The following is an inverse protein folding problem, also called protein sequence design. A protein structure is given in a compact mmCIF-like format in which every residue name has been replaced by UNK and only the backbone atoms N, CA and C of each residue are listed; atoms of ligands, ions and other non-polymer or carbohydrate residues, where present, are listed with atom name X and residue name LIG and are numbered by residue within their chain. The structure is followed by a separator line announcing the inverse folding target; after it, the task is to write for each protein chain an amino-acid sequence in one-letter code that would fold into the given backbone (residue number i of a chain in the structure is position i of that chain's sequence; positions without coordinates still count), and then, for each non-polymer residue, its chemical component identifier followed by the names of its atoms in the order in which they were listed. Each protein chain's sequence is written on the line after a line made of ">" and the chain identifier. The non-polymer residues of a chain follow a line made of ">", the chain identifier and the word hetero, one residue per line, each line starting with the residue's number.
data_IF_536444828837
#
_entry.id   IF_536444828837
#
_cell.length_a   1.000
_cell.length_b   1.000
_cell.length_c   1.000
_cell.angle_alpha   90.00
_cell.angle_beta   90.00
_cell.angle_gamma   90.00
#
_symmetry.space_group_name_H-M   'P 1'
#
loop_
_entity.id
_entity.type
_entity.pdbx_description
1 polymer ?
#
# COMPACT_ATOMS: atom_id res chain seq x y z
N UNK A 1 10.04 -42.73 -23.42
CA UNK A 1 9.95 -42.28 -22.03
C UNK A 1 10.09 -40.55 -22.44
N UNK A 2 8.74 -40.23 -22.04
CA UNK A 2 8.45 -38.73 -22.65
C UNK A 2 8.79 -38.37 -21.56
N UNK A 3 9.28 -37.37 -21.39
CA UNK A 3 9.23 -36.28 -20.32
C UNK A 3 8.39 -34.96 -20.19
N UNK A 4 7.07 -35.20 -19.56
CA UNK A 4 6.58 -34.26 -19.59
C UNK A 4 6.91 -33.20 -19.04
N UNK A 5 7.22 -32.00 -19.68
CA UNK A 5 7.50 -31.08 -19.12
C UNK A 5 6.58 -29.99 -18.12
N UNK A 6 6.90 -30.49 -17.27
CA UNK A 6 5.27 -29.44 -16.14
C UNK A 6 5.50 -28.17 -16.86
N UNK A 7 4.55 -27.31 -17.58
CA UNK A 7 4.04 -26.38 -17.89
C UNK A 7 3.36 -25.63 -16.40
N UNK A 8 4.57 -25.04 -15.55
CA UNK A 8 3.83 -24.54 -14.95
C UNK A 8 3.18 -23.10 -15.02
N UNK A 9 2.08 -23.27 -15.40
CA UNK A 9 1.32 -21.74 -15.63
C UNK A 9 1.47 -21.33 -14.23
N UNK A 10 2.35 -19.81 -14.52
CA UNK A 10 2.85 -19.30 -13.24
C UNK A 10 1.03 -19.35 -12.74
N UNK A 11 1.49 -19.73 -11.80
CA UNK A 11 0.14 -18.97 -10.74
C UNK A 11 0.50 -17.76 -9.97
N UNK A 12 -0.76 -17.26 -10.48
CA UNK A 12 -0.54 -15.70 -10.21
C UNK A 12 -2.05 -15.22 -9.60
N UNK A 13 -1.66 -16.22 -8.42
CA UNK A 13 -2.78 -15.50 -6.47
C UNK A 13 -1.94 -15.47 -5.41
N UNK A 14 -2.39 -14.74 -4.69
CA UNK A 14 -1.89 -14.22 -3.63
C UNK A 14 -2.66 -14.77 -2.21
N UNK A 15 -2.33 -15.58 -1.27
CA UNK A 15 -2.88 -15.61 -0.35
C UNK A 15 -2.37 -15.16 1.28
N UNK A 16 -3.70 -14.27 1.90
CA UNK A 16 -2.87 -13.24 2.96
C UNK A 16 -3.94 -13.42 4.02
N UNK A 17 -4.07 -13.49 5.37
CA UNK A 17 -4.13 -13.46 6.62
C UNK A 17 -5.11 -12.54 6.44
N UNK A 18 -6.80 -12.28 6.46
CA UNK A 18 -7.18 -11.15 6.38
C UNK A 18 -7.35 -9.97 7.46
N UNK A 19 -7.32 -10.09 8.95
CA UNK A 19 -7.16 -9.00 9.87
C UNK A 19 -5.54 -8.07 9.18
N UNK A 20 -4.44 -8.84 8.94
CA UNK A 20 -3.25 -7.88 8.54
C UNK A 20 -3.78 -7.13 6.75
N UNK A 21 -4.26 -7.81 5.97
CA UNK A 21 -4.82 -7.40 4.82
C UNK A 21 -5.58 -5.99 5.33
N UNK A 22 -6.64 -6.46 6.09
CA UNK A 22 -7.62 -5.36 6.34
C UNK A 22 -6.73 -4.26 6.93
N UNK A 23 -5.65 -4.17 7.86
CA UNK A 23 -4.75 -2.84 8.29
C UNK A 23 -4.38 -2.55 6.97
N UNK A 24 -3.91 -3.08 6.47
CA UNK A 24 -2.81 -2.67 5.43
C UNK A 24 -3.88 -1.94 4.40
N UNK A 25 -4.76 -2.14 4.06
CA UNK A 25 -5.65 -1.64 2.56
C UNK A 25 -6.45 -0.58 3.59
N UNK A 26 -6.40 -0.31 4.86
CA UNK A 26 -7.27 0.95 5.41
C UNK A 26 -6.27 1.84 5.31
N UNK A 27 -4.93 1.36 5.86
CA UNK A 27 -3.66 2.61 6.16
C UNK A 27 -3.24 2.91 4.74
N UNK A 28 -3.62 2.06 3.56
CA UNK A 28 -2.84 2.79 2.15
C UNK A 28 -3.43 3.50 1.78
N UNK A 29 -5.16 2.89 1.56
CA UNK A 29 -5.91 3.64 0.85
C UNK A 29 -6.59 5.13 1.19
N UNK A 30 -6.56 5.09 2.80
CA UNK A 30 -6.29 6.97 3.28
C UNK A 30 -4.99 7.66 2.49
N UNK A 31 -3.87 7.18 1.88
CA UNK A 31 -2.99 7.87 1.05
C UNK A 31 -3.55 7.89 -0.30
N UNK A 32 -4.24 7.17 -0.91
CA UNK A 32 -4.56 7.58 -2.31
C UNK A 32 -5.11 8.72 -2.53
N UNK A 33 -5.37 9.08 -3.54
CA UNK A 33 -5.82 10.79 -4.00
C UNK A 33 -7.58 10.57 -4.24
N UNK A 34 -8.16 11.31 -4.40
CA UNK A 34 -9.58 11.19 -4.18
C UNK A 34 -10.13 11.81 -5.50
N UNK A 35 -9.15 12.65 -6.08
CA UNK A 35 -9.91 12.72 -7.62
C UNK A 35 -9.21 12.24 -8.42
N UNK A 36 -10.71 12.01 -9.39
CA UNK A 36 -11.05 10.79 -10.33
C UNK A 36 -10.65 11.43 -11.79
N UNK A 37 -10.03 12.23 -11.88
CA UNK A 37 -9.00 12.53 -12.91
C UNK A 37 -7.69 11.84 -12.75
N UNK A 38 -6.87 11.61 -12.03
CA UNK A 38 -5.65 10.81 -11.81
C UNK A 38 -5.97 9.61 -11.64
N UNK A 39 -6.65 9.03 -12.04
CA UNK A 39 -6.79 7.69 -11.98
C UNK A 39 -5.76 6.74 -11.69
N UNK A 40 -4.44 6.94 -12.08
CA UNK A 40 -3.79 5.81 -11.22
C UNK A 40 -3.14 6.35 -9.92
N UNK A 41 -3.85 7.36 -9.53
CA UNK A 41 -3.30 8.01 -7.83
C UNK A 41 -4.51 8.18 -7.65
N UNK A 42 -5.72 7.61 -8.45
CA UNK A 42 -6.98 7.30 -7.86
C UNK A 42 -7.24 5.58 -7.63
N UNK A 43 -5.95 5.04 -6.98
CA UNK A 43 -5.95 3.84 -6.90
C UNK A 43 -4.80 3.02 -5.72
N UNK A 44 -4.70 1.90 -5.62
CA UNK A 44 -4.04 1.62 -4.36
C UNK A 44 -2.75 0.34 -5.63
N UNK A 45 -1.65 0.64 -5.66
CA UNK A 45 -0.64 -0.20 -6.46
C UNK A 45 -0.42 -1.38 -5.47
N UNK A 46 -0.35 -2.49 -5.85
CA UNK A 46 -0.46 -3.93 -5.22
C UNK A 46 0.87 -4.34 -5.80
N UNK A 47 1.44 -5.59 -5.23
CA UNK A 47 2.36 -6.54 -5.98
C UNK A 47 2.29 -7.77 -5.03
N UNK A 48 2.94 -9.02 -5.16
CA UNK A 48 3.37 -10.06 -4.15
C UNK A 48 4.55 -10.76 -5.20
N UNK A 49 5.48 -10.93 -4.32
CA UNK A 49 6.71 -11.45 -4.66
C UNK A 49 7.77 -12.16 -3.52
N UNK A 50 8.20 -13.44 -3.92
CA UNK A 50 9.16 -13.83 -3.05
C UNK A 50 8.18 -14.03 -1.10
N UNK A 51 7.41 -14.25 -1.11
CA UNK A 51 6.63 -14.48 0.28
C UNK A 51 6.14 -13.00 0.78
N UNK A 52 6.43 -12.17 -0.04
CA UNK A 52 5.78 -10.48 0.44
C UNK A 52 4.44 -10.38 -0.23
N UNK A 53 3.83 -9.60 0.11
CA UNK A 53 2.63 -8.38 -0.16
C UNK A 53 3.09 -7.33 -0.15
N UNK A 54 3.09 -6.36 -1.20
CA UNK A 54 3.57 -4.52 -0.42
C UNK A 54 2.18 -4.45 -1.28
N UNK A 55 1.63 -2.90 -0.32
CA UNK A 55 0.58 -2.02 -1.11
C UNK A 55 1.14 -0.75 -0.75
N UNK A 56 1.06 0.11 -1.82
CA UNK A 56 1.00 1.78 -2.04
C UNK A 56 0.06 2.59 -2.48
N UNK A 57 0.48 4.03 -2.31
CA UNK A 57 -0.37 4.89 -2.25
C UNK A 57 0.37 6.24 -2.35
N UNK A 58 -0.39 7.06 -3.30
CA UNK A 58 0.52 8.72 -3.13
C UNK A 58 -0.72 9.56 -3.48
N UNK A 59 -1.12 10.78 -3.01
CA UNK A 59 -1.48 11.68 -3.75
C UNK A 59 -0.85 12.91 -3.98
N UNK A 60 0.29 12.93 -4.36
CA UNK A 60 1.88 13.57 -4.77
C UNK A 60 2.13 14.29 -3.34
N UNK A 61 1.15 14.51 -2.05
CA UNK A 61 1.31 15.23 -1.28
C UNK A 61 2.11 14.54 0.00
N UNK A 62 1.76 12.83 0.06
CA UNK A 62 2.42 11.97 0.80
C UNK A 62 2.38 10.38 0.34
N UNK A 63 3.14 9.69 0.37
CA UNK A 63 3.06 8.44 -0.08
C UNK A 63 3.31 7.60 1.34
N UNK A 64 2.70 6.40 0.81
CA UNK A 64 2.55 5.26 2.24
C UNK A 64 3.16 3.93 1.18
N UNK A 65 4.02 2.90 1.79
CA UNK A 65 4.14 1.69 1.41
C UNK A 65 3.83 0.75 2.41
N UNK A 66 3.30 -0.44 2.64
CA UNK A 66 2.75 -0.83 3.96
C UNK A 66 3.31 -2.43 2.88
N UNK A 67 3.89 -3.48 3.85
CA UNK A 67 4.40 -4.60 3.54
C UNK A 67 4.22 -6.23 4.08
N UNK A 68 3.45 -6.92 4.31
CA UNK A 68 3.14 -7.91 5.25
C UNK A 68 3.29 -9.15 4.65
N UNK A 69 4.08 -9.92 5.40
CA UNK A 69 4.20 -11.62 4.99
C UNK A 69 2.65 -12.23 4.45
N UNK A 70 2.92 -12.64 2.69
CA UNK A 70 2.01 -13.42 2.53
C UNK A 70 2.07 -14.73 2.72
N UNK A 71 0.98 -15.83 2.98
CA UNK A 71 0.94 -17.08 3.21
C UNK A 71 1.25 -17.95 2.09
N UNK A 72 1.14 -17.91 0.81
CA UNK A 72 1.35 -18.62 0.21
C UNK A 72 1.01 -17.61 -1.40
N UNK A 73 1.68 -17.79 -2.43
CA UNK A 73 1.62 -17.58 -3.94
C UNK A 73 2.49 -16.54 -4.24
N UNK A 74 2.11 -15.83 -5.64
CA UNK A 74 2.46 -14.19 -6.36
C UNK A 74 1.59 -13.89 -7.18
N UNK A 75 1.05 -12.14 -7.09
CA UNK A 75 0.72 -11.55 -7.73
C UNK A 75 1.50 -10.60 -8.45
N UNK A 76 1.18 -10.44 -9.70
CA UNK A 76 1.74 -9.85 -10.71
C UNK A 76 1.32 -8.20 -10.00
N UNK A 77 1.79 -7.05 -10.61
CA UNK A 77 1.94 -5.84 -10.03
C UNK A 77 0.41 -5.33 -10.63
N UNK A 78 -0.30 -4.68 -10.16
CA UNK A 78 -1.58 -4.68 -10.33
C UNK A 78 -1.78 -3.02 -9.82
N UNK A 79 -3.18 -2.19 -10.28
CA UNK A 79 -3.43 -1.53 -10.58
C UNK A 79 -4.79 -0.75 -9.60
N UNK A 80 -4.89 -0.97 -8.53
CA UNK A 80 -6.68 -1.27 -7.99
C UNK A 80 -7.06 -0.16 -8.21
N UNK A 81 -8.32 0.33 -8.59
CA UNK A 81 -9.19 1.65 -7.94
C UNK A 81 -9.27 1.62 -6.79
N UNK A 82 -9.75 3.06 -6.53
CA UNK A 82 -9.65 3.20 -4.84
C UNK A 82 -11.10 2.97 -4.48
N UNK A 83 -12.35 2.77 -5.68
CA UNK A 83 -13.24 2.18 -5.25
C UNK A 83 -13.70 1.05 -5.34
N UNK A 84 -12.65 0.16 -5.96
CA UNK A 84 -12.67 -1.44 -5.83
C UNK A 84 -12.28 -1.54 -4.34
N UNK A 85 -10.62 -0.98 -4.10
CA UNK A 85 -10.39 -1.32 -2.35
C UNK A 85 -11.15 -1.12 -1.68
N UNK A 86 -12.12 -0.43 -1.78
CA UNK A 86 -12.72 -0.01 -0.83
C UNK A 86 -13.58 -1.07 -0.59
N UNK A 87 -14.19 -2.08 -1.29
CA UNK A 87 -15.15 -3.45 -1.93
C UNK A 87 -13.78 -4.36 -0.84
N UNK A 88 -13.12 -4.47 -1.25
CA UNK A 88 -11.91 -5.62 -0.60
C UNK A 88 -12.23 -5.27 0.79
N UNK A 89 -11.75 -4.24 1.27
CA UNK A 89 -11.65 -3.38 2.61
C UNK A 89 -13.36 -4.18 3.74
N UNK A 90 -14.66 -4.51 2.92
CA UNK A 90 -15.53 -4.10 3.71
C UNK A 90 -15.36 -6.01 3.40
N UNK A 91 -15.21 -6.76 2.39
CA UNK A 91 -15.20 -8.44 2.44
C UNK A 91 -14.22 -8.86 3.94
N UNK A 92 -12.86 -7.78 3.81
CA UNK A 92 -11.82 -8.22 4.61
C UNK A 92 -12.53 -7.96 6.14
N UNK A 93 -13.14 -6.89 6.45
CA UNK A 93 -14.01 -6.50 7.75
C UNK A 93 -15.28 -7.71 8.12
N UNK A 94 -16.26 -8.53 7.18
CA UNK A 94 -16.80 -9.63 6.85
C UNK A 94 -16.07 -10.96 7.35
N UNK A 95 -14.75 -10.75 6.83
CA UNK A 95 -13.95 -12.24 6.82
C UNK A 95 -12.87 -12.11 7.77
N UNK A 96 -12.36 -11.18 8.53
CA UNK A 96 -11.48 -10.74 8.84
C UNK A 96 -10.40 -11.99 9.78
N UNK A 97 -11.24 -12.80 10.33
CA UNK A 97 -10.62 -13.99 11.30
C UNK A 97 -10.30 -15.16 10.16
N UNK A 98 -10.25 -14.92 9.06
CA UNK A 98 -10.20 -15.79 7.47
C UNK A 98 -8.96 -15.47 6.67
N UNK A 99 -8.74 -16.35 5.88
CA UNK A 99 -7.68 -16.22 4.53
C UNK A 99 -8.51 -15.35 3.58
N UNK A 100 -7.78 -14.85 3.49
CA UNK A 100 -8.01 -13.61 1.55
C UNK A 100 -7.24 -13.99 0.83
N UNK A 101 -7.74 -14.50 -0.75
CA UNK A 101 -7.36 -15.06 -1.88
C UNK A 101 -7.31 -13.70 -2.94
N UNK A 102 -6.17 -13.35 -3.09
CA UNK A 102 -6.13 -12.41 -4.33
C UNK A 102 -5.99 -13.61 -5.63
N UNK A 103 -7.20 -13.55 -6.62
CA UNK A 103 -6.37 -14.10 -8.00
C UNK A 103 -6.49 -13.22 -9.10
N UNK A 104 -5.50 -13.57 -10.24
CA UNK A 104 -5.50 -12.49 -11.62
C UNK A 104 -5.47 -13.03 -12.90
N UNK A 105 -6.51 -13.09 -13.94
CA UNK A 105 -6.39 -13.61 -15.09
C UNK A 105 -6.42 -12.50 -15.95
N UNK A 106 -5.53 -11.89 -16.64
CA UNK A 106 -5.72 -11.34 -17.60
C UNK A 106 -5.89 -9.67 -16.49
N UNK A 107 -6.22 -8.87 -16.87
CA UNK A 107 -6.63 -7.53 -16.17
C UNK A 107 -7.78 -7.46 -15.34
N UNK A 108 -8.16 -9.14 -14.93
CA UNK A 108 -9.84 -9.40 -14.13
C UNK A 108 -8.71 -10.07 -12.71
N UNK A 109 -9.23 -9.14 -11.65
CA UNK A 109 -8.82 -9.54 -9.94
C UNK A 109 -10.28 -10.09 -9.66
N UNK A 110 -10.14 -11.34 -8.73
CA UNK A 110 -11.27 -11.70 -8.20
C UNK A 110 -10.40 -11.90 -6.42
N UNK A 111 -11.07 -11.52 -5.70
CA UNK A 111 -10.61 -11.27 -4.53
C UNK A 111 -11.73 -11.94 -3.87
N UNK A 112 -11.57 -12.78 -2.97
CA UNK A 112 -12.30 -14.11 -2.22
C UNK A 112 -12.19 -14.37 -0.51
N UNK A 113 -12.67 -14.89 0.25
CA UNK A 113 -13.08 -15.26 1.41
C UNK A 113 -14.45 -16.36 1.58
N UNK A 114 -14.19 -17.34 1.83
CA UNK A 114 -14.46 -18.09 2.75
C UNK A 114 -16.34 -18.45 1.46
N UNK A 115 -16.10 -18.16 0.55
CA UNK A 115 -17.38 -18.57 -0.29
C UNK A 115 -17.35 -16.92 -0.71
N UNK A 116 -17.38 -16.02 -0.08
CA UNK A 116 -17.81 -14.38 -0.87
C UNK A 116 -16.63 -14.22 -1.64
N UNK A 117 -16.94 -13.60 -2.90
CA UNK A 117 -16.13 -13.11 -3.77
C UNK A 117 -16.92 -11.79 -4.37
N UNK A 118 -15.61 -10.95 -4.35
CA UNK A 118 -15.63 -10.04 -5.49
C UNK A 118 -14.75 -9.62 -7.04
N UNK A 119 -15.26 -9.25 -7.93
CA UNK A 119 -14.34 -9.32 -8.95
C UNK A 119 -14.46 -8.08 -9.64
N UNK A 120 -13.21 -7.61 -9.94
CA UNK A 120 -13.23 -6.32 -10.60
C UNK A 120 -11.85 -5.96 -12.18
N UNK A 121 -11.96 -5.33 -12.89
CA UNK A 121 -10.93 -4.88 -13.75
C UNK A 121 -9.93 -3.97 -13.11
N UNK A 122 -8.57 -4.01 -12.98
CA UNK A 122 -7.40 -3.39 -12.86
C UNK A 122 -7.36 -2.07 -13.24
N UNK A 123 -6.93 -1.19 -13.00
CA UNK A 123 -6.88 0.09 -14.03
C UNK A 123 -5.77 0.56 -14.82
N UNK A 124 -5.74 0.58 -15.53
CA UNK A 124 -4.72 1.22 -16.72
C UNK A 124 -4.22 1.81 -16.65
N UNK A 125 -2.38 2.00 -17.23
CA UNK A 125 -1.60 3.36 -16.41
C UNK A 125 -0.61 2.41 -15.76
N UNK A 126 0.63 3.42 -15.73
CA UNK A 126 2.16 2.51 -14.78
C UNK A 126 1.85 3.56 -13.58
N UNK A 127 2.22 2.92 -12.87
CA UNK A 127 1.55 3.52 -11.52
C UNK A 127 3.28 4.60 -10.96
N UNK A 128 3.25 5.59 -10.56
CA UNK A 128 4.72 6.67 -10.32
C UNK A 128 5.71 6.05 -9.69
N UNK A 129 7.05 5.88 -10.28
CA UNK A 129 8.66 5.24 -9.62
C UNK A 129 8.67 5.94 -8.53
N UNK A 130 8.00 5.49 -7.42
CA UNK A 130 8.28 5.88 -6.25
C UNK A 130 9.36 5.56 -5.42
N UNK A 131 10.14 4.10 -5.52
CA UNK A 131 10.96 3.87 -5.11
C UNK A 131 12.67 4.58 -4.75
N UNK A 132 12.63 5.49 -6.17
CA UNK A 132 13.49 6.69 -5.93
C UNK A 132 13.31 7.55 -4.56
N UNK A 133 12.10 7.76 -4.41
CA UNK A 133 11.70 8.65 -3.85
C UNK A 133 11.70 8.20 -1.90
N UNK A 134 11.89 6.80 -1.76
CA UNK A 134 12.37 6.57 -0.52
C UNK A 134 13.70 6.52 -0.27
N UNK A 135 14.65 6.10 -1.64
CA UNK A 135 16.18 5.84 -1.17
C UNK A 135 16.81 7.78 -1.00
N UNK A 136 15.83 8.35 -1.48
CA UNK A 136 16.56 9.38 -1.77
C UNK A 136 16.17 10.26 -0.15
N UNK A 137 15.19 9.77 0.67
CA UNK A 137 14.65 10.28 1.84
C UNK A 137 15.79 9.61 2.98
N UNK A 138 16.44 8.30 2.59
CA UNK A 138 17.20 7.45 3.35
C UNK A 138 18.76 8.37 3.84
N UNK A 139 18.79 9.44 3.00
CA UNK A 139 20.04 10.41 3.20
C UNK A 139 20.20 10.71 4.52
N UNK A 140 21.34 11.23 5.46
CA UNK A 140 21.47 11.15 6.74
C UNK A 140 20.49 12.58 7.01
N UNK A 141 19.99 12.71 8.29
CA UNK A 141 18.97 13.38 8.76
C UNK A 141 19.95 15.19 8.94
N UNK A 142 18.74 16.12 8.48
CA UNK A 142 19.45 17.42 8.46
C UNK A 142 18.71 18.64 9.63
N UNK A 143 19.36 18.78 10.27
CA UNK A 143 18.71 20.08 11.42
C UNK A 143 17.83 20.88 10.64
N UNK A 144 16.62 21.05 11.36
CA UNK A 144 16.06 22.51 10.66
C UNK A 144 15.29 23.23 11.58
N UNK A 145 15.07 24.44 11.39
CA UNK A 145 14.23 25.33 12.66
C UNK A 145 13.17 25.12 12.72
N UNK A 146 12.49 24.63 11.61
CA UNK A 146 11.22 24.87 11.48
C UNK A 146 10.34 24.33 10.06
N UNK A 147 9.21 23.82 10.12
CA UNK A 147 8.58 23.07 9.42
C UNK A 147 7.26 22.77 9.41
N UNK A 148 6.34 23.39 8.22
CA UNK A 148 4.80 23.36 8.40
C UNK A 148 4.40 21.85 7.68
N UNK A 149 3.15 21.47 8.00
CA UNK A 149 2.92 20.26 7.32
C UNK A 149 0.94 20.27 7.55
N UNK A 150 0.49 19.62 6.88
CA UNK A 150 -1.38 19.15 7.00
C UNK A 150 -1.42 18.53 8.15
N UNK A 151 -1.82 18.66 9.24
CA UNK A 151 -2.57 17.95 9.95
C UNK A 151 -2.85 17.15 10.24
N UNK A 152 -4.15 17.09 9.13
CA UNK A 152 -5.11 16.28 8.48
C UNK A 152 -3.89 14.78 8.37
N UNK A 153 -2.60 14.67 7.58
CA UNK A 153 -2.13 13.95 7.12
C UNK A 153 -1.54 13.29 8.41
N UNK A 154 -0.66 13.89 9.33
CA UNK A 154 -0.55 13.69 10.58
C UNK A 154 -1.87 12.66 11.36
N UNK A 155 -2.99 12.85 11.60
CA UNK A 155 -4.45 11.84 11.88
C UNK A 155 -3.84 10.75 11.25
N UNK A 156 -4.11 10.38 9.53
CA UNK A 156 -3.96 9.43 9.12
C UNK A 156 -2.71 8.16 9.36
N UNK A 157 -1.86 8.92 9.82
CA UNK A 157 -0.36 8.15 10.64
C UNK A 157 -0.46 7.51 11.48
N UNK A 158 -1.54 8.59 12.43
CA UNK A 158 -1.65 8.15 14.00
C UNK A 158 -2.79 7.05 13.56
N UNK A 159 -3.78 7.03 12.79
CA UNK A 159 -4.97 6.02 13.41
C UNK A 159 -4.09 4.73 12.76
N UNK A 160 -3.03 4.80 11.83
CA UNK A 160 -2.41 3.13 11.26
C UNK A 160 -1.52 2.82 12.19
N UNK A 161 -0.79 3.77 13.07
CA UNK A 161 0.14 3.53 14.19
C UNK A 161 -0.21 2.86 15.48
N UNK A 162 -1.93 3.04 15.36
CA UNK A 162 -2.43 3.59 16.64
C UNK A 162 -2.47 3.37 17.70
N UNK A 163 -2.54 3.00 19.13
CA UNK A 163 -2.42 3.42 20.18
C UNK A 163 -1.14 3.58 21.28
N UNK A 164 -0.43 2.30 20.81
CA UNK A 164 0.83 1.95 20.94
C UNK A 164 1.82 2.02 20.57
N UNK A 165 2.03 2.15 19.29
CA UNK A 165 2.90 2.44 18.29
C UNK A 165 3.47 3.89 18.49
N UNK A 166 4.96 4.32 18.14
CA UNK A 166 5.57 5.50 17.56
C UNK A 166 5.57 5.63 16.09
N UNK A 167 5.69 7.01 16.09
CA UNK A 167 6.05 7.90 14.76
C UNK A 167 7.20 8.22 14.85
N UNK A 168 8.06 7.67 14.15
CA UNK A 168 9.51 8.58 14.06
C UNK A 168 9.42 9.49 12.49
N UNK A 169 9.88 10.85 12.54
CA UNK A 169 9.95 11.33 11.86
C UNK A 169 11.42 11.67 11.83
N UNK A 170 12.04 11.88 10.13
CA UNK A 170 13.22 12.36 9.64
C UNK A 170 13.32 13.35 9.11
N UNK A 171 13.99 14.54 8.82
CA UNK A 171 14.53 15.74 8.05
C UNK A 171 15.73 15.42 7.44
N UNK A 172 15.24 15.62 6.07
CA UNK A 172 16.52 15.90 4.79
C UNK A 172 16.70 16.64 4.51
N UNK A 173 16.02 18.20 4.96
CA UNK A 173 16.39 19.30 4.79
C UNK A 173 14.63 20.38 4.46
N UNK A 174 15.25 21.47 4.50
CA UNK A 174 13.56 22.32 4.88
C UNK A 174 13.17 22.19 2.71
N UNK A 175 11.73 21.85 3.46
CA UNK A 175 11.19 22.04 1.28
C UNK A 175 11.55 20.50 0.93
N UNK A 176 12.19 19.52 1.62
CA UNK A 176 12.66 17.83 1.05
C UNK A 176 10.95 17.33 1.77
N UNK A 177 10.91 15.68 1.26
CA UNK A 177 9.83 15.11 1.99
C UNK A 177 10.62 14.49 2.89
N UNK A 178 9.64 14.77 4.08
CA UNK A 178 9.93 13.87 5.73
C UNK A 178 9.93 12.22 5.43
N UNK A 179 10.33 11.92 5.86
CA UNK A 179 10.22 10.13 6.29
C UNK A 179 9.91 9.86 7.38
N UNK A 180 8.59 9.01 7.24
CA UNK A 180 7.59 8.72 8.67
C UNK A 180 7.95 7.32 8.58
N UNK A 181 8.56 7.12 9.98
CA UNK A 181 8.46 5.14 9.93
C UNK A 181 7.54 5.32 10.79
N UNK A 182 6.32 4.20 11.36
CA UNK A 182 5.50 3.87 11.85
C UNK A 182 6.20 2.63 12.34
N UNK A 183 5.90 2.19 13.51
CA UNK A 183 6.60 0.80 14.02
C UNK A 183 5.62 0.19 14.60
N UNK A 184 5.24 -0.45 13.80
CA UNK A 184 4.09 -2.33 14.17
C UNK A 184 4.65 -3.13 13.84
N UNK A 185 4.04 -4.23 14.98
CA UNK A 185 4.69 -5.35 14.33
C UNK A 185 4.38 -6.82 13.38
N UNK A 186 3.36 -6.36 12.73
CA UNK A 186 2.61 -7.28 11.68
C UNK A 186 2.88 -6.37 10.23
N UNK A 187 3.07 -5.49 10.03
CA UNK A 187 3.19 -4.91 8.99
C UNK A 187 4.21 -3.89 9.37
N UNK A 188 5.30 -3.59 7.62
CA UNK A 188 6.47 -3.17 7.59
C UNK A 188 5.47 -1.76 7.03
N UNK A 189 5.78 -0.76 7.36
CA UNK A 189 5.09 0.80 6.99
C UNK A 189 6.79 2.02 6.67
N UNK A 190 6.88 2.02 5.92
CA UNK A 190 7.72 3.45 4.93
C UNK A 190 6.76 4.22 4.91
N UNK A 191 6.90 5.78 4.77
CA UNK A 191 6.00 7.28 4.48
C UNK A 191 7.17 7.87 3.68
N UNK A 192 6.42 8.59 3.02
CA UNK A 192 7.00 10.02 3.07
C UNK A 192 5.78 11.39 3.34
N UNK A 193 6.06 12.40 4.16
CA UNK A 193 4.98 13.63 3.78
C UNK A 193 5.84 14.83 3.49
N UNK A 194 5.10 15.42 2.07
CA UNK A 194 5.56 16.73 1.69
C UNK A 194 5.31 18.06 2.71
N UNK A 195 6.53 18.75 3.33
CA UNK A 195 6.47 19.97 3.65
C UNK A 195 5.68 20.74 3.23
N UNK A 196 4.64 21.38 4.02
CA UNK A 196 3.78 23.13 3.29
C UNK A 196 4.62 24.24 2.91
N UNK A 197 4.97 25.09 2.35
CA UNK A 197 4.98 26.24 2.17
C UNK A 197 4.12 27.06 3.05
N UNK A 198 4.49 27.57 4.22
CA UNK A 198 3.69 28.31 5.07
C UNK A 198 4.69 29.89 5.05
N UNK A 199 3.92 31.24 4.86
CA UNK A 199 4.48 32.34 4.90
C UNK A 199 3.78 33.38 6.58
N UNK A 200 4.56 33.83 7.42
CA UNK A 200 4.08 34.41 8.31
C UNK A 200 3.73 35.78 8.15
#
# INVERSE_FOLDING_TARGET
>A
MSTLKDNKVGVNYVELEGVSLLTLLEGVSSHASTDKSLPTLNAVHIESEGGLFKAKATDRYRLIEGSLLSVDGRLEPSLIPLYDIKRVIALCKDHKANRVQFSRIGDTITVSSLGDAITFTVSDGTYPPTEQLFTDSEKEPTAIDSIAFNPAFMADYAKIAGKKAAIKIYFTGAGKPMRVRITGDTIKWRALLMPMSYKD
#
